data_IF_072878717003
#
_entry.id   IF_072878717003
#
_cell.length_a   1.000
_cell.length_b   1.000
_cell.length_c   1.000
_cell.angle_alpha   90.00
_cell.angle_beta   90.00
_cell.angle_gamma   90.00
#
_symmetry.space_group_name_H-M   'P 1'
#
loop_
_entity.id
_entity.type
_entity.pdbx_description
1 polymer ?
#
# COMPACT_ATOMS: atom_id res chain seq x y z
N UNK A 1 -56.42 29.61 6.07
CA UNK A 1 -55.07 30.32 5.87
C UNK A 1 -53.77 29.41 6.22
N UNK A 2 -54.21 27.83 7.24
CA UNK A 2 -53.06 26.69 6.61
C UNK A 2 -52.95 26.04 5.59
N UNK A 3 -54.03 26.10 4.30
CA UNK A 3 -53.76 25.46 3.48
C UNK A 3 -52.86 26.56 2.25
N UNK A 4 -52.99 28.03 1.96
CA UNK A 4 -51.73 28.56 1.68
C UNK A 4 -50.11 28.40 1.96
N UNK A 5 -50.25 28.38 3.34
CA UNK A 5 -48.67 27.68 3.69
C UNK A 5 -48.20 26.69 3.34
N UNK A 6 -48.81 25.17 3.08
CA UNK A 6 -48.50 24.35 2.98
C UNK A 6 -48.05 23.90 0.71
N UNK A 7 -48.60 24.96 0.14
CA UNK A 7 -48.21 25.63 -1.24
C UNK A 7 -47.06 26.19 -1.41
N UNK A 8 -46.51 27.35 -0.73
CA UNK A 8 -45.36 28.02 -0.11
C UNK A 8 -44.18 26.99 0.32
N UNK A 9 -44.63 26.61 1.29
CA UNK A 9 -43.35 25.12 1.00
C UNK A 9 -43.10 24.03 0.24
N UNK A 10 -44.03 23.89 -0.52
CA UNK A 10 -43.73 22.57 -1.75
C UNK A 10 -42.85 23.46 -2.86
N UNK A 11 -43.56 24.72 -3.03
CA UNK A 11 -42.71 25.66 -4.09
C UNK A 11 -41.28 26.26 -3.71
N UNK A 12 -40.92 25.62 -2.49
CA UNK A 12 -39.59 25.97 -1.69
C UNK A 12 -38.50 24.85 -1.92
N UNK A 13 -38.82 23.69 -2.37
CA UNK A 13 -38.01 22.12 -2.25
C UNK A 13 -38.28 21.93 -4.41
N UNK A 14 -38.66 22.74 -4.98
CA UNK A 14 -38.77 22.89 -6.55
C UNK A 14 -37.98 23.62 -6.92
N UNK A 15 -37.08 25.01 -6.60
CA UNK A 15 -36.43 26.04 -7.07
C UNK A 15 -35.16 25.75 -6.88
N UNK A 16 -34.79 24.94 -6.83
CA UNK A 16 -33.22 24.25 -6.87
C UNK A 16 -32.70 23.08 -7.78
N UNK A 17 -34.09 23.29 -8.53
CA UNK A 17 -33.42 21.96 -9.47
C UNK A 17 -33.26 22.59 -11.15
N UNK A 18 -32.50 23.89 -11.32
CA UNK A 18 -32.13 24.20 -12.12
C UNK A 18 -30.90 24.99 -12.49
N UNK A 19 -29.55 24.34 -11.53
CA UNK A 19 -28.44 25.31 -12.30
C UNK A 19 -28.35 23.48 -12.98
N UNK A 20 -28.11 23.94 -14.34
CA UNK A 20 -27.32 23.13 -15.61
C UNK A 20 -26.03 22.81 -15.19
N UNK A 21 -25.81 21.82 -14.38
CA UNK A 21 -24.42 20.84 -14.11
C UNK A 21 -24.33 20.16 -14.76
N UNK A 22 -24.12 20.67 -16.35
CA UNK A 22 -22.85 20.08 -17.21
C UNK A 22 -21.77 21.04 -17.50
N UNK A 23 -20.75 21.06 -16.59
CA UNK A 23 -19.71 21.45 -16.79
C UNK A 23 -19.00 20.14 -16.53
N UNK A 24 -18.82 19.64 -17.25
CA UNK A 24 -18.21 18.88 -17.73
C UNK A 24 -16.45 19.11 -16.62
N UNK A 25 -16.22 18.70 -15.84
CA UNK A 25 -15.34 18.23 -15.29
C UNK A 25 -14.69 17.08 -16.05
N UNK A 26 -13.71 17.50 -17.15
CA UNK A 26 -12.70 16.15 -17.41
C UNK A 26 -12.13 15.94 -16.21
N UNK A 27 -12.69 15.23 -15.67
CA UNK A 27 -11.44 14.28 -14.87
C UNK A 27 -10.71 13.65 -15.60
N UNK A 28 -9.19 14.42 -16.59
CA UNK A 28 -8.44 13.81 -16.72
C UNK A 28 -7.70 13.41 -15.73
N UNK A 29 -8.64 11.95 -15.52
CA UNK A 29 -8.13 10.63 -14.86
C UNK A 29 -6.42 10.54 -15.84
N UNK A 30 -5.65 11.24 -15.50
CA UNK A 30 -4.15 10.91 -15.25
C UNK A 30 -4.04 10.50 -13.74
N UNK A 31 -4.81 9.31 -14.20
CA UNK A 31 -4.23 8.33 -12.72
C UNK A 31 -2.87 7.96 -13.01
N UNK A 32 -2.02 8.81 -12.64
CA UNK A 32 -0.71 8.65 -12.45
C UNK A 32 -0.81 7.69 -12.02
N UNK A 33 -1.80 6.34 -12.13
CA UNK A 33 -1.13 4.87 -11.54
C UNK A 33 0.64 5.53 -11.00
N UNK A 34 0.65 5.75 -9.50
CA UNK A 34 1.95 5.29 -8.53
C UNK A 34 2.21 3.97 -8.79
N UNK A 35 3.04 4.12 -9.91
CA UNK A 35 3.70 2.57 -9.93
C UNK A 35 4.70 1.85 -8.99
N UNK A 36 3.59 2.16 -7.81
CA UNK A 36 4.16 1.41 -6.28
C UNK A 36 5.31 0.60 -6.89
N UNK A 37 6.78 0.55 -6.77
CA UNK A 37 7.32 -0.66 -6.77
C UNK A 37 7.26 -1.14 -5.53
N UNK A 38 7.57 -2.24 -5.76
CA UNK A 38 7.88 -3.36 -4.72
C UNK A 38 9.18 -3.88 -4.40
N UNK A 39 9.69 -3.18 -3.33
CA UNK A 39 11.69 -3.22 -3.17
C UNK A 39 12.08 -5.09 -2.25
N UNK A 40 12.77 -5.48 -2.43
CA UNK A 40 13.38 -6.48 -1.55
C UNK A 40 14.65 -5.86 -1.66
N UNK A 41 14.95 -6.36 -0.21
CA UNK A 41 16.83 -5.79 0.47
C UNK A 41 16.94 -7.11 1.61
N UNK A 42 18.12 -7.37 1.03
CA UNK A 42 18.77 -8.49 2.02
C UNK A 42 20.00 -7.97 3.22
N UNK A 43 19.38 -8.69 4.05
CA UNK A 43 20.68 -8.85 4.95
C UNK A 43 21.08 -9.72 5.60
N UNK A 44 22.61 -9.72 6.42
CA UNK A 44 22.76 -10.94 6.80
C UNK A 44 21.57 -11.57 7.99
N UNK A 45 21.74 -12.80 8.14
CA UNK A 45 21.11 -12.79 9.41
C UNK A 45 21.93 -12.80 10.60
N UNK A 46 21.34 -12.62 11.77
CA UNK A 46 21.72 -12.44 12.88
C UNK A 46 22.15 -14.23 13.20
N UNK A 47 22.71 -14.42 14.30
CA UNK A 47 22.96 -15.92 15.20
C UNK A 47 21.63 -16.24 16.00
N UNK A 48 20.71 -15.30 16.43
CA UNK A 48 19.80 -15.52 16.64
C UNK A 48 18.36 -15.58 15.89
N UNK A 49 18.63 -15.63 14.50
CA UNK A 49 16.96 -15.79 13.57
C UNK A 49 18.27 -17.31 12.82
N UNK A 50 19.31 -17.00 12.48
CA UNK A 50 19.65 -18.22 12.07
C UNK A 50 20.94 -19.08 12.78
N UNK A 51 20.99 -19.92 13.88
CA UNK A 51 22.00 -20.53 14.40
C UNK A 51 23.57 -20.92 13.25
N UNK A 52 23.29 -20.90 12.45
CA UNK A 52 24.14 -21.27 11.40
C UNK A 52 24.81 -20.45 10.37
N UNK A 53 23.96 -19.35 10.51
CA UNK A 53 23.98 -17.91 9.88
C UNK A 53 22.96 -18.24 8.32
N UNK A 54 22.73 -17.25 7.81
CA UNK A 54 21.77 -17.32 6.88
C UNK A 54 21.71 -15.92 6.07
N UNK A 55 20.45 -15.20 5.51
CA UNK A 55 19.75 -14.27 5.23
C UNK A 55 18.37 -13.96 5.63
N UNK A 56 18.37 -12.60 5.67
CA UNK A 56 17.05 -11.86 6.10
C UNK A 56 16.70 -11.54 4.85
N UNK A 57 15.65 -11.52 4.25
CA UNK A 57 14.96 -11.26 3.59
C UNK A 57 14.27 -10.37 3.63
N UNK A 58 14.51 -8.57 3.41
CA UNK A 58 13.05 -8.39 3.85
C UNK A 58 12.63 -7.21 2.12
N UNK A 59 10.92 -7.29 2.30
CA UNK A 59 10.09 -7.08 1.27
C UNK A 59 9.25 -5.80 1.44
N UNK A 60 9.04 -4.90 0.77
CA UNK A 60 7.96 -3.67 1.10
C UNK A 60 7.38 -3.51 -0.41
N UNK A 61 6.39 -2.43 0.27
CA UNK A 61 6.05 -1.24 -0.99
C UNK A 61 6.77 -0.04 -0.98
N UNK A 62 7.11 0.45 -1.72
CA UNK A 62 8.17 1.67 -2.08
C UNK A 62 7.07 2.63 -1.82
N UNK A 63 6.30 2.76 -0.65
CA UNK A 63 5.28 3.98 -0.62
C UNK A 63 5.57 5.20 -0.91
N UNK A 64 7.05 5.58 -0.44
CA UNK A 64 7.68 7.27 -1.01
C UNK A 64 8.00 7.54 -2.32
N UNK A 65 8.52 6.32 -3.00
CA UNK A 65 8.71 6.25 -4.38
C UNK A 65 10.44 6.89 -4.21
N UNK A 66 11.30 6.64 -3.03
CA UNK A 66 12.95 7.28 -3.35
C UNK A 66 13.39 6.04 -3.77
N UNK A 67 13.18 4.51 -4.36
CA UNK A 67 13.53 3.80 -4.90
C UNK A 67 14.75 2.73 -3.67
N UNK A 68 14.31 3.37 -2.22
CA UNK A 68 14.97 2.81 -0.73
C UNK A 68 14.13 2.02 -0.21
N UNK A 69 13.86 0.78 0.50
CA UNK A 69 13.10 0.03 1.32
C UNK A 69 13.47 0.61 2.38
N UNK A 70 12.93 1.34 3.26
CA UNK A 70 13.05 1.87 4.73
C UNK A 70 12.26 1.19 5.47
N UNK A 71 12.73 1.44 6.67
CA UNK A 71 12.10 0.32 8.07
C UNK A 71 10.69 0.54 7.97
N UNK A 72 10.16 2.06 7.65
CA UNK A 72 8.83 1.86 7.77
C UNK A 72 8.18 1.06 6.68
N UNK A 73 8.30 0.95 5.70
CA UNK A 73 7.80 -0.02 4.32
C UNK A 73 8.12 -1.43 4.60
N UNK A 74 8.84 -1.88 5.23
CA UNK A 74 8.83 -3.10 5.13
C UNK A 74 7.83 -3.88 5.92
N UNK A 75 7.37 -4.79 5.23
CA UNK A 75 5.73 -5.48 5.41
C UNK A 75 6.09 -6.86 5.75
N UNK A 76 7.24 -7.50 4.99
CA UNK A 76 7.67 -8.48 5.23
C UNK A 76 8.70 -9.16 5.63
N UNK A 77 9.43 -9.79 6.11
CA UNK A 77 10.76 -10.02 6.71
C UNK A 77 10.75 -11.69 7.23
N UNK A 78 11.66 -12.16 6.54
CA UNK A 78 11.66 -13.41 6.74
C UNK A 78 13.02 -14.09 6.41
N UNK A 79 13.58 -14.72 7.60
CA UNK A 79 14.58 -15.55 7.88
C UNK A 79 15.21 -16.81 6.73
N UNK A 80 15.98 -16.95 5.88
CA UNK A 80 16.29 -18.26 4.84
C UNK A 80 17.93 -18.67 5.71
N UNK A 81 17.87 -19.62 6.41
CA UNK A 81 18.97 -20.08 6.78
C UNK A 81 19.57 -21.09 6.85
N UNK A 82 20.85 -20.88 6.59
CA UNK A 82 21.92 -22.49 6.43
C UNK A 82 21.18 -23.48 7.11
N UNK A 83 21.51 -25.00 6.24
CA UNK A 83 21.51 -26.17 6.90
C UNK A 83 23.01 -26.22 8.53
N UNK A 84 22.73 -27.25 9.10
CA UNK A 84 23.94 -27.59 9.71
C UNK A 84 24.91 -28.20 9.01
N UNK A 85 26.08 -28.13 9.65
CA UNK A 85 27.37 -28.71 8.38
C UNK A 85 26.98 -30.13 8.93
N UNK A 86 27.15 -30.95 7.77
CA UNK A 86 27.54 -32.49 7.67
C UNK A 86 28.89 -33.06 8.42
N UNK A 87 28.33 -34.54 8.61
CA UNK A 87 29.85 -34.94 9.01
C UNK A 87 31.29 -34.91 8.29
N UNK A 88 32.25 -35.28 9.17
CA UNK A 88 32.93 -35.43 8.20
C UNK A 88 33.44 -37.03 7.44
N UNK A 89 34.26 -36.93 6.57
CA UNK A 89 34.25 -38.29 5.94
C UNK A 89 35.41 -38.93 6.73
N UNK A 90 35.23 -40.10 6.56
CA UNK A 90 36.50 -40.99 6.78
C UNK A 90 37.69 -41.18 6.73
N UNK A 91 38.70 -41.07 7.53
CA UNK A 91 40.58 -41.19 6.95
C UNK A 91 40.42 -42.35 6.44
N UNK A 92 40.83 -42.04 5.18
CA UNK A 92 41.49 -43.60 4.26
C UNK A 92 42.71 -44.00 4.65
#
# INVERSE_FOLDING_TARGET
>A
MRRSLALLLIALLMTSTTLAGCLEASDDNNQTSEVQTTLVSLEVASTSDCANGGTLIHSGLDADGDGILSTSEITFTQAVCNGADGADGSNG
#
